data_IF_763346904766
#
_entry.id   IF_763346904766
#
_cell.length_a   1.000
_cell.length_b   1.000
_cell.length_c   1.000
_cell.angle_alpha   90.00
_cell.angle_beta   90.00
_cell.angle_gamma   90.00
#
_symmetry.space_group_name_H-M   'P 1'
#
loop_
_entity.id
_entity.type
_entity.pdbx_description
1 polymer ?
#
# COMPACT_ATOMS: atom_id res chain seq x y z
N UNK A 1 -3.67 10.39 14.40
CA UNK A 1 -3.28 9.54 13.49
C UNK A 1 -3.84 8.36 13.47
N UNK A 2 -5.13 8.50 12.33
CA UNK A 2 -6.05 7.25 12.45
C UNK A 2 -5.61 6.25 11.71
N UNK A 3 -4.75 5.97 10.77
CA UNK A 3 -4.29 4.94 10.01
C UNK A 3 -3.28 3.94 10.81
N UNK A 4 -2.15 4.56 12.20
CA UNK A 4 -1.07 4.01 13.09
C UNK A 4 -1.45 2.74 13.45
N UNK A 5 -2.46 2.75 14.02
CA UNK A 5 -3.21 1.53 14.55
C UNK A 5 -4.37 0.92 13.52
N UNK A 6 -4.48 0.67 12.39
CA UNK A 6 -5.53 0.33 11.79
C UNK A 6 -5.07 -1.00 11.28
N UNK A 7 -4.92 -1.92 11.91
CA UNK A 7 -5.20 -3.06 11.99
C UNK A 7 -5.24 -3.57 10.00
N UNK A 8 -6.03 -3.04 9.43
CA UNK A 8 -5.89 -3.29 7.88
C UNK A 8 -5.45 -2.18 7.48
N UNK A 9 -4.48 -1.52 8.11
CA UNK A 9 -3.28 -0.37 6.78
C UNK A 9 -2.96 -1.14 5.94
N UNK A 10 -2.30 -2.26 5.59
CA UNK A 10 -1.96 -2.63 4.65
C UNK A 10 -3.02 -3.18 3.20
N UNK A 11 -3.79 -3.83 3.92
CA UNK A 11 -4.59 -4.02 2.76
C UNK A 11 -5.66 -2.85 2.48
N UNK A 12 -6.17 -1.59 3.10
CA UNK A 12 -6.41 -0.55 2.26
C UNK A 12 -5.55 0.22 1.51
N UNK A 13 -3.92 0.05 2.04
CA UNK A 13 -3.21 0.48 0.69
C UNK A 13 -3.02 -0.37 -0.40
N UNK A 14 -3.15 -1.67 -0.28
CA UNK A 14 -3.08 -2.04 -1.41
C UNK A 14 -4.74 -1.96 -2.13
N UNK A 15 -5.52 -1.78 -1.71
CA UNK A 15 -6.86 -1.65 -2.39
C UNK A 15 -6.91 -0.43 -3.39
N UNK A 16 -6.60 0.91 -2.27
CA UNK A 16 -6.52 2.50 -3.03
C UNK A 16 -5.30 1.96 -4.03
N UNK A 17 -4.63 1.63 -4.02
CA UNK A 17 -3.13 0.93 -5.16
C UNK A 17 -3.96 0.00 -6.48
N UNK A 18 -4.41 -0.69 -6.03
CA UNK A 18 -5.31 -1.89 -7.18
C UNK A 18 -6.60 -0.91 -7.57
N UNK A 19 -7.27 -0.33 -6.85
CA UNK A 19 -7.77 0.63 -7.88
C UNK A 19 -7.68 1.92 -8.26
N UNK A 20 -6.49 1.86 -8.16
CA UNK A 20 -6.07 3.54 -8.46
C UNK A 20 -7.06 4.66 -8.02
N UNK A 21 -7.16 4.52 -6.77
CA UNK A 21 -8.06 5.54 -6.06
C UNK A 21 -7.33 7.23 -6.26
N UNK A 22 -8.05 7.90 -6.29
CA UNK A 22 -7.34 8.98 -7.26
C UNK A 22 -7.28 10.17 -5.52
N UNK A 23 -8.08 10.10 -4.27
CA UNK A 23 -8.25 11.11 -3.42
C UNK A 23 -8.11 10.37 -2.38
N UNK A 24 -7.76 11.22 -1.08
CA UNK A 24 -7.37 11.12 -0.05
C UNK A 24 -6.14 10.16 0.54
N UNK A 25 -6.85 10.16 1.91
CA UNK A 25 -5.33 9.35 2.32
C UNK A 25 -5.81 7.91 2.85
N UNK A 26 -4.97 6.65 2.44
CA UNK A 26 -5.18 5.24 1.82
C UNK A 26 -4.30 4.37 2.80
N UNK A 27 -4.32 3.72 4.02
CA UNK A 27 -3.11 2.55 4.48
C UNK A 27 -1.81 3.71 5.05
N UNK A 28 -2.61 4.87 5.36
CA UNK A 28 -1.24 6.03 5.71
C UNK A 28 -0.89 6.74 4.87
N UNK A 29 -0.69 6.25 3.82
CA UNK A 29 -0.73 7.00 2.25
C UNK A 29 -1.42 8.46 1.73
N UNK A 30 -0.91 9.13 1.20
CA UNK A 30 -1.30 10.13 0.46
C UNK A 30 -1.19 10.09 -0.76
N UNK A 31 -2.40 10.67 -2.23
CA UNK A 31 -2.04 10.45 -2.88
C UNK A 31 -0.74 10.59 -3.88
N UNK A 32 -0.09 11.45 -3.35
CA UNK A 32 1.22 11.50 -3.99
C UNK A 32 2.34 10.52 -3.58
N UNK A 33 2.37 10.03 -2.41
CA UNK A 33 2.92 8.86 -2.45
C UNK A 33 2.22 7.47 -3.34
N UNK A 34 1.25 7.36 -3.29
CA UNK A 34 0.28 6.27 -3.94
C UNK A 34 1.05 6.31 -5.64
N UNK A 35 0.75 7.69 -5.91
CA UNK A 35 1.37 7.87 -7.73
C UNK A 35 2.76 7.35 -7.69
N UNK A 36 3.69 8.01 -6.72
CA UNK A 36 4.81 7.62 -6.56
C UNK A 36 5.29 6.04 -6.75
N UNK A 37 4.78 5.56 -5.79
CA UNK A 37 4.24 4.01 -5.92
C UNK A 37 4.08 2.97 -6.79
N UNK A 38 2.98 3.63 -7.41
CA UNK A 38 2.67 3.29 -8.99
C UNK A 38 3.39 3.51 -10.47
N UNK A 39 4.27 4.11 -10.09
CA UNK A 39 5.48 4.57 -11.31
C UNK A 39 6.40 4.08 -11.34
N UNK A 40 7.11 3.70 -9.76
CA UNK A 40 8.11 2.94 -8.94
C UNK A 40 7.89 0.93 -9.66
N UNK A 41 6.68 1.01 -9.37
CA UNK A 41 6.59 -0.78 -9.90
C UNK A 41 5.81 -1.06 -10.87
N UNK A 42 6.00 -0.28 -12.08
CA UNK A 42 4.18 -0.95 -12.94
C UNK A 42 4.21 -2.53 -13.61
N UNK A 43 5.09 -2.80 -12.68
CA UNK A 43 4.90 -4.18 -13.03
C UNK A 43 4.01 -5.35 -11.87
N UNK A 44 3.62 -4.66 -10.72
CA UNK A 44 2.97 -5.16 -9.90
C UNK A 44 0.94 -5.11 -10.46
N UNK A 45 1.06 -6.76 -10.24
CA UNK A 45 -0.86 -6.40 -10.54
C UNK A 45 -1.64 -6.83 -9.56
N UNK A 46 -0.83 -7.03 -8.10
CA UNK A 46 -1.54 -8.00 -7.15
C UNK A 46 -0.99 -7.05 -6.06
N UNK A 47 -1.37 -5.60 -5.45
CA UNK A 47 -0.32 -4.96 -4.50
C UNK A 47 -0.77 -5.72 -2.90
N UNK A 48 -1.51 -6.28 -2.81
CA UNK A 48 -1.57 -7.16 -1.78
C UNK A 48 -0.63 -8.16 -1.48
N UNK A 49 -0.45 -8.76 -2.74
CA UNK A 49 0.74 -9.70 -2.51
C UNK A 49 1.72 -9.35 -2.25
N UNK A 50 2.02 -8.03 -2.89
CA UNK A 50 3.40 -6.99 -3.11
C UNK A 50 3.96 -6.83 -1.36
N UNK A 51 2.92 -6.30 -1.26
CA UNK A 51 3.19 -6.14 0.85
C UNK A 51 3.18 -7.43 1.51
N UNK A 52 2.12 -8.08 1.41
CA UNK A 52 2.43 -9.77 2.27
C UNK A 52 3.98 -10.16 2.34
N UNK A 53 4.51 -10.32 0.62
CA UNK A 53 5.98 -10.68 0.37
C UNK A 53 6.97 -9.75 1.51
N UNK A 54 6.83 -8.06 1.08
CA UNK A 54 7.48 -7.67 2.03
C UNK A 54 6.93 -7.32 3.53
N UNK A 55 6.00 -7.88 4.14
CA UNK A 55 6.16 -8.00 5.60
C UNK A 55 6.65 -9.34 5.47
N UNK A 56 6.70 -10.42 4.88
CA UNK A 56 7.34 -11.39 5.35
C UNK A 56 9.09 -11.37 5.46
N UNK A 57 9.76 -10.73 4.28
CA UNK A 57 11.15 -10.19 4.57
C UNK A 57 11.54 -9.05 5.38
N UNK A 58 10.58 -8.43 6.53
CA UNK A 58 10.93 -7.89 7.42
C UNK A 58 10.90 -8.59 8.63
N UNK A 59 10.07 -9.61 8.56
CA UNK A 59 9.77 -10.34 9.72
C UNK A 59 10.42 -11.32 10.11
N UNK A 60 12.03 -11.49 9.11
CA UNK A 60 12.71 -13.05 9.09
C UNK A 60 14.46 -12.13 9.60
N UNK A 61 13.97 -11.22 10.35
CA UNK A 61 15.41 -10.31 11.05
C UNK A 61 15.07 -10.49 12.61
#
# INVERSE_FOLDING_TARGET
MICRHCPVMLECGADALDNRVEFGVWGGMTERQRRALLKQHPEVESWADFFQAQRQHQSAV
#
